data_IF_268322849522
#
_entry.id   IF_268322849522
#
_cell.length_a   1.000
_cell.length_b   1.000
_cell.length_c   1.000
_cell.angle_alpha   90.00
_cell.angle_beta   90.00
_cell.angle_gamma   90.00
#
_symmetry.space_group_name_H-M   'P 1'
#
loop_
_entity.id
_entity.type
_entity.pdbx_description
1 polymer ?
#
# COMPACT_ATOMS: atom_id res chain seq x y z
N UNK A 1 -16.01 -39.92 -9.89
CA UNK A 1 -16.68 -40.52 -8.26
C UNK A 1 -15.35 -41.26 -7.57
N UNK A 2 -14.89 -40.30 -6.98
CA UNK A 2 -13.70 -41.06 -6.03
C UNK A 2 -13.29 -39.99 -5.13
N UNK A 3 -13.55 -39.80 -3.96
CA UNK A 3 -12.28 -38.77 -2.46
C UNK A 3 -11.27 -38.77 -3.15
N UNK A 4 -10.95 -37.96 -3.19
CA UNK A 4 -9.57 -37.39 -2.38
C UNK A 4 -9.45 -36.99 -1.33
N UNK A 5 -8.72 -37.69 -0.67
CA UNK A 5 -8.22 -37.54 0.79
C UNK A 5 -7.31 -36.10 0.69
N UNK A 6 -7.49 -35.53 2.28
CA UNK A 6 -6.63 -34.86 2.61
C UNK A 6 -5.04 -35.29 3.45
N UNK A 7 -4.29 -35.50 2.86
CA UNK A 7 -3.19 -35.90 3.94
C UNK A 7 -2.68 -34.83 4.85
N UNK A 8 -2.50 -35.49 6.32
CA UNK A 8 -2.33 -34.90 7.27
C UNK A 8 -0.86 -35.64 7.55
N UNK A 9 0.18 -34.32 6.95
CA UNK A 9 1.59 -34.78 7.64
C UNK A 9 1.92 -34.53 8.80
N UNK A 10 1.44 -35.90 9.86
CA UNK A 10 1.98 -36.34 10.76
C UNK A 10 3.50 -36.39 11.06
N UNK A 11 4.42 -35.54 11.50
CA UNK A 11 5.76 -35.74 11.49
C UNK A 11 6.02 -36.01 13.11
N UNK A 12 5.93 -37.71 12.77
CA UNK A 12 6.31 -38.41 14.29
C UNK A 12 7.75 -38.13 14.27
N UNK A 13 8.14 -37.25 15.61
CA UNK A 13 9.61 -37.01 15.70
C UNK A 13 9.92 -38.92 16.86
N UNK A 14 10.81 -39.35 16.00
CA UNK A 14 11.50 -40.67 16.85
C UNK A 14 12.62 -40.04 17.81
N UNK A 15 11.95 -39.73 19.21
CA UNK A 15 13.16 -39.53 20.44
C UNK A 15 13.76 -40.48 20.96
N UNK A 16 14.81 -41.50 20.86
CA UNK A 16 15.78 -41.88 21.43
C UNK A 16 16.33 -41.19 22.59
N UNK A 17 15.62 -42.14 24.36
CA UNK A 17 16.03 -41.86 25.30
C UNK A 17 15.58 -40.80 26.28
N UNK A 18 14.49 -40.34 27.19
CA UNK A 18 14.55 -39.51 28.10
C UNK A 18 15.21 -39.14 29.01
N UNK A 19 16.04 -38.01 29.28
CA UNK A 19 16.61 -37.15 30.90
C UNK A 19 15.24 -36.18 30.97
N UNK A 20 15.05 -36.26 32.30
CA UNK A 20 13.83 -35.37 32.54
C UNK A 20 14.52 -34.00 33.11
N UNK A 21 13.91 -32.99 33.36
CA UNK A 21 12.60 -32.41 32.78
C UNK A 21 13.35 -31.12 31.48
N UNK A 22 12.91 -31.57 30.57
CA UNK A 22 12.79 -30.69 29.51
C UNK A 22 11.02 -30.64 29.23
N UNK A 23 10.79 -29.31 29.13
CA UNK A 23 9.50 -28.37 28.87
C UNK A 23 9.55 -28.16 27.46
N UNK A 24 9.22 -29.50 26.57
CA UNK A 24 8.89 -28.78 24.70
C UNK A 24 8.18 -28.16 24.59
N UNK A 25 7.91 -26.40 24.63
CA UNK A 25 7.47 -25.65 24.67
C UNK A 25 7.05 -25.55 22.90
N UNK A 26 6.39 -26.09 22.15
CA UNK A 26 6.04 -25.40 21.33
C UNK A 26 5.07 -24.16 21.41
N UNK A 27 6.08 -23.39 21.12
CA UNK A 27 5.69 -21.72 20.75
C UNK A 27 5.14 -21.53 19.30
N UNK A 28 3.85 -22.22 19.48
CA UNK A 28 2.59 -21.58 18.36
C UNK A 28 2.35 -20.30 18.58
N UNK A 29 3.58 -19.54 17.82
CA UNK A 29 3.03 -18.11 17.90
C UNK A 29 1.75 -18.12 16.62
N UNK A 30 0.71 -17.90 16.95
CA UNK A 30 -1.00 -17.59 16.37
C UNK A 30 -0.34 -16.65 15.33
N UNK A 31 -0.10 -16.67 14.16
CA UNK A 31 0.17 -15.75 13.15
C UNK A 31 -1.38 -14.75 13.16
N UNK A 32 -1.94 -13.90 14.30
CA UNK A 32 -2.66 -12.90 14.43
C UNK A 32 -2.04 -12.00 13.24
N UNK A 33 -3.02 -12.46 12.13
CA UNK A 33 -2.44 -11.41 11.02
C UNK A 33 -3.81 -10.46 11.61
N UNK A 34 -3.81 -8.82 11.37
CA UNK A 34 -5.16 -8.22 11.56
C UNK A 34 -5.15 -7.73 10.48
N UNK A 35 -6.49 -7.80 9.91
CA UNK A 35 -7.24 -7.10 8.71
C UNK A 35 -7.96 -5.84 9.23
N UNK A 36 -7.24 -4.95 7.91
CA UNK A 36 -7.95 -3.49 8.07
C UNK A 36 -8.45 -3.11 6.84
N UNK A 37 -9.84 -2.39 6.84
CA UNK A 37 -10.32 -2.12 5.17
C UNK A 37 -10.16 -0.33 5.55
N UNK A 38 -9.49 -0.02 4.44
CA UNK A 38 -9.41 1.42 4.28
C UNK A 38 -10.56 1.35 2.79
N UNK A 39 -12.05 1.58 3.30
CA UNK A 39 -12.78 1.72 2.39
C UNK A 39 -13.52 3.15 2.34
N UNK A 40 -14.12 3.58 0.97
CA UNK A 40 -14.90 4.55 0.97
C UNK A 40 -15.97 4.57 1.81
N UNK A 41 -16.69 5.40 3.25
CA UNK A 41 -17.67 5.52 3.29
C UNK A 41 -19.01 6.36 2.03
N UNK A 42 -20.07 6.51 2.48
CA UNK A 42 -21.47 6.68 1.72
C UNK A 42 -21.23 8.00 1.42
N UNK A 43 -20.57 8.52 0.41
CA UNK A 43 -20.87 9.65 0.09
C UNK A 43 -21.47 9.61 -1.62
N UNK A 44 -22.14 10.70 -1.69
CA UNK A 44 -23.06 10.57 -2.95
C UNK A 44 -21.95 11.66 -4.09
N UNK A 45 -21.30 10.90 -5.08
CA UNK A 45 -20.77 11.50 -5.91
C UNK A 45 -22.08 12.02 -7.71
N UNK A 46 -22.18 13.08 -7.85
CA UNK A 46 -23.36 13.31 -9.03
C UNK A 46 -22.18 13.97 -9.73
N UNK A 47 -20.72 13.90 -9.34
CA UNK A 47 -19.84 14.37 -10.89
C UNK A 47 -18.86 13.48 -11.70
N UNK A 48 -18.34 13.56 -12.80
CA UNK A 48 -17.88 12.49 -13.33
C UNK A 48 -16.22 13.40 -12.83
N UNK A 49 -15.25 12.50 -13.02
CA UNK A 49 -13.81 12.83 -12.77
C UNK A 49 -13.83 13.29 -11.16
N UNK A 50 -14.01 13.05 -9.84
CA UNK A 50 -13.89 12.68 -9.02
C UNK A 50 -13.13 12.31 -8.32
N UNK A 51 -12.47 12.90 -7.49
CA UNK A 51 -11.29 12.57 -6.35
C UNK A 51 -11.69 12.90 -4.82
N UNK A 52 -11.89 11.74 -4.31
CA UNK A 52 -12.58 11.43 -3.33
C UNK A 52 -10.70 11.13 -2.12
N UNK A 53 -10.98 11.35 -0.84
CA UNK A 53 -10.30 10.88 0.47
C UNK A 53 -11.16 10.78 1.54
N UNK A 54 -10.22 9.23 2.08
CA UNK A 54 -11.30 9.56 3.48
C UNK A 54 -9.82 8.73 4.34
N UNK A 55 -9.92 8.47 5.86
CA UNK A 55 -8.86 8.44 6.40
C UNK A 55 -9.27 7.07 7.56
N UNK A 56 -8.14 6.01 7.61
CA UNK A 56 -8.41 5.27 8.92
C UNK A 56 -7.23 5.41 9.76
N UNK A 57 -7.81 5.34 10.86
CA UNK A 57 -6.41 5.34 12.24
C UNK A 57 -5.94 4.03 12.03
N UNK A 58 -4.87 4.03 12.31
CA UNK A 58 -4.41 2.59 12.27
C UNK A 58 -4.91 2.15 14.11
N UNK A 59 -4.03 1.11 14.60
CA UNK A 59 -3.96 0.60 15.84
C UNK A 59 -3.03 0.97 16.55
N UNK A 60 -3.40 1.75 17.48
CA UNK A 60 -2.56 2.61 18.67
C UNK A 60 -2.01 1.87 19.66
N UNK A 61 -1.93 0.66 19.84
CA UNK A 61 -1.69 0.21 21.12
C UNK A 61 -0.21 -0.17 20.53
N UNK A 62 0.48 -0.69 19.04
CA UNK A 62 1.83 -1.24 19.12
C UNK A 62 2.10 -1.06 17.71
N UNK A 63 3.70 -0.66 17.36
CA UNK A 63 4.01 -0.83 15.67
C UNK A 63 3.41 -2.14 15.02
N UNK A 64 3.02 -2.35 13.92
CA UNK A 64 2.20 -3.19 13.06
C UNK A 64 3.25 -3.31 11.74
N UNK A 65 3.26 -4.45 11.18
CA UNK A 65 4.34 -4.58 10.04
C UNK A 65 2.75 -4.79 8.81
N UNK A 66 2.81 -3.65 7.71
CA UNK A 66 1.46 -4.05 6.70
C UNK A 66 2.43 -4.82 5.55
N UNK A 67 2.23 -6.03 5.42
CA UNK A 67 2.75 -6.81 4.17
C UNK A 67 1.85 -7.20 2.99
N UNK A 68 0.37 -6.74 2.96
CA UNK A 68 -0.27 -6.74 2.22
C UNK A 68 -1.15 -6.10 1.97
N UNK A 69 -1.69 -5.85 0.41
CA UNK A 69 -2.79 -4.88 0.08
C UNK A 69 -3.69 -5.61 -0.95
N UNK A 70 -5.00 -5.86 -0.79
CA UNK A 70 -5.82 -5.92 -1.34
C UNK A 70 -7.40 -5.46 -2.07
N UNK A 71 -6.70 -4.78 -3.39
CA UNK A 71 -7.76 -4.08 -3.57
C UNK A 71 -9.48 -4.38 -3.57
N UNK A 72 -10.36 -3.90 -3.03
CA UNK A 72 -11.81 -4.36 -3.16
C UNK A 72 -12.38 -2.85 -4.32
N UNK A 73 -12.72 -3.31 -5.38
CA UNK A 73 -12.93 -2.52 -6.58
C UNK A 73 -13.86 -2.96 -6.99
N UNK A 74 -15.00 -1.84 -7.90
CA UNK A 74 -16.10 -2.16 -8.16
C UNK A 74 -15.23 -1.85 -9.76
N UNK A 75 -14.75 -2.66 -10.97
CA UNK A 75 -14.42 -2.25 -11.87
C UNK A 75 -14.78 -1.58 -13.01
N UNK A 76 -16.28 -1.23 -12.22
CA UNK A 76 -17.16 -0.32 -13.70
C UNK A 76 -17.28 1.42 -13.17
N UNK A 77 -16.75 1.52 -12.11
CA UNK A 77 -17.03 3.00 -11.62
C UNK A 77 -15.22 3.32 -11.16
N UNK A 78 -14.23 2.78 -10.05
CA UNK A 78 -13.25 3.49 -9.81
C UNK A 78 -12.40 2.89 -10.79
N UNK A 79 -11.78 4.50 -11.14
CA UNK A 79 -10.42 4.30 -12.17
C UNK A 79 -9.36 4.01 -11.53
N UNK A 80 -9.02 4.36 -10.54
CA UNK A 80 -7.73 4.10 -9.66
C UNK A 80 -7.63 4.56 -8.42
N UNK A 81 -6.79 3.84 -7.25
CA UNK A 81 -6.63 3.93 -6.02
C UNK A 81 -5.58 4.41 -5.40
N UNK A 82 -5.52 5.28 -4.48
CA UNK A 82 -3.91 5.33 -4.12
C UNK A 82 -4.25 5.46 -2.36
N UNK A 83 -3.16 4.96 -1.97
CA UNK A 83 -2.87 4.74 -0.29
C UNK A 83 -1.83 5.78 0.24
N UNK A 84 -2.20 6.43 1.03
CA UNK A 84 -1.07 7.15 1.68
C UNK A 84 -0.96 6.89 3.20
N UNK A 85 0.32 6.93 3.36
CA UNK A 85 0.33 7.07 5.20
C UNK A 85 1.35 8.24 5.62
N UNK A 86 0.47 8.41 6.33
CA UNK A 86 0.97 9.86 7.43
C UNK A 86 0.50 9.23 8.97
N UNK A 87 0.85 10.85 9.77
CA UNK A 87 0.72 11.19 11.04
C UNK A 87 -0.49 11.28 11.34
N UNK A 88 -0.92 12.65 9.97
CA UNK A 88 -2.33 12.52 10.73
C UNK A 88 -3.19 13.59 8.92
N UNK A 89 -4.37 13.19 8.64
CA UNK A 89 -4.73 13.13 7.50
C UNK A 89 -5.13 14.93 7.12
N UNK A 90 -5.46 15.00 5.73
CA UNK A 90 -5.58 16.87 5.38
C UNK A 90 -6.79 16.99 6.35
N UNK A 91 -7.78 16.01 6.31
CA UNK A 91 -8.98 16.77 6.65
C UNK A 91 -9.77 16.01 8.05
N UNK A 92 -10.37 16.33 8.90
CA UNK A 92 -11.32 15.75 10.01
C UNK A 92 -12.49 14.46 9.51
N UNK A 93 -12.76 15.54 8.26
CA UNK A 93 -14.59 14.80 7.64
C UNK A 93 -13.93 13.40 7.00
N UNK A 94 -14.85 12.75 7.49
CA UNK A 94 -14.92 11.30 6.90
C UNK A 94 -14.80 10.94 5.55
N UNK A 95 -15.11 12.13 4.68
CA UNK A 95 -14.97 11.97 3.23
C UNK A 95 -14.36 13.51 2.58
N UNK A 96 -13.61 13.81 1.85
CA UNK A 96 -13.19 15.33 1.37
C UNK A 96 -13.04 15.03 0.23
N UNK A 97 -13.20 16.47 -1.14
CA UNK A 97 -12.30 16.25 -1.98
C UNK A 97 -10.90 16.29 -2.14
N UNK A 98 -9.98 15.60 -2.66
CA UNK A 98 -8.75 15.45 -2.37
C UNK A 98 -7.51 15.50 -3.88
N UNK A 99 -8.50 16.32 -4.68
CA UNK A 99 -8.12 16.29 -6.06
C UNK A 99 -6.43 16.65 -6.38
N UNK A 100 -5.99 17.94 -6.36
CA UNK A 100 -5.00 18.62 -6.23
C UNK A 100 -4.69 19.49 -5.45
N UNK A 101 -5.43 18.65 -4.04
CA UNK A 101 -5.23 19.12 -2.83
C UNK A 101 -4.16 18.21 -1.89
N UNK A 102 -3.39 17.95 -0.66
CA UNK A 102 -2.66 16.96 0.05
C UNK A 102 -3.18 15.80 0.89
N UNK A 103 -3.26 14.97 0.48
CA UNK A 103 -4.17 14.04 1.74
C UNK A 103 -3.42 14.06 2.77
N UNK A 104 -2.25 14.46 3.09
CA UNK A 104 -1.82 14.40 4.69
C UNK A 104 -1.81 15.67 5.30
N UNK A 105 -1.89 16.04 6.32
CA UNK A 105 -1.87 17.32 6.48
C UNK A 105 -0.41 17.51 6.73
N UNK A 106 0.52 16.52 6.68
CA UNK A 106 2.44 16.60 6.74
C UNK A 106 2.58 16.17 5.05
N UNK A 107 3.76 15.21 5.45
CA UNK A 107 4.08 14.62 4.46
C UNK A 107 3.50 12.95 4.05
N UNK A 108 2.92 13.39 1.96
CA UNK A 108 2.54 12.35 1.81
C UNK A 108 3.24 10.96 1.65
N UNK A 109 3.23 9.73 2.43
CA UNK A 109 3.97 8.81 1.88
C UNK A 109 3.15 7.86 0.95
N UNK A 110 3.21 7.71 -0.35
CA UNK A 110 2.69 6.86 -1.26
C UNK A 110 3.05 5.45 -0.73
N UNK A 111 1.76 4.72 -0.59
CA UNK A 111 2.01 3.02 -0.13
C UNK A 111 1.77 2.17 -0.92
N UNK A 112 0.94 2.40 -1.72
CA UNK A 112 -0.03 1.79 -2.59
C UNK A 112 -0.82 2.34 -3.71
N UNK A 113 -0.54 1.90 -4.82
CA UNK A 113 -1.85 2.01 -6.02
C UNK A 113 -2.11 1.21 -6.86
N UNK A 114 -3.66 1.27 -7.20
CA UNK A 114 -4.03 0.20 -8.07
C UNK A 114 -4.81 1.18 -9.47
N UNK A 115 -4.92 0.61 -10.36
CA UNK A 115 -5.40 1.12 -11.43
C UNK A 115 -6.54 -0.01 -11.87
N UNK A 116 -7.78 0.76 -12.59
CA UNK A 116 -8.36 -0.09 -13.18
C UNK A 116 -8.05 -1.13 -14.46
N UNK A 117 -8.39 -2.32 -13.97
CA UNK A 117 -7.55 -3.76 -15.23
C UNK A 117 -6.41 -4.04 -14.79
N UNK A 118 -5.51 -3.52 -13.73
CA UNK A 118 -4.75 -3.76 -13.42
C UNK A 118 -4.75 -4.78 -12.32
N UNK A 119 -3.80 -5.63 -12.31
CA UNK A 119 -3.24 -6.73 -11.20
C UNK A 119 -2.99 -6.38 -9.94
N UNK A 120 -3.42 -6.69 -8.54
CA UNK A 120 -2.85 -6.18 -7.29
C UNK A 120 -1.42 -6.21 -7.36
N UNK A 121 -0.77 -5.20 -6.67
CA UNK A 121 0.64 -5.24 -6.59
C UNK A 121 0.70 -5.92 -5.17
N UNK A 122 1.43 -7.14 -5.17
CA UNK A 122 2.73 -7.79 -4.25
C UNK A 122 2.91 -7.23 -3.26
N UNK A 123 3.57 -7.59 -1.91
CA UNK A 123 5.02 -7.10 -1.36
C UNK A 123 5.67 -8.50 -1.60
N UNK A 124 6.89 -8.23 -1.86
CA UNK A 124 8.45 -9.66 -1.82
C UNK A 124 7.52 -10.34 -0.65
N UNK A 125 7.76 -11.28 -0.43
CA UNK A 125 8.18 -12.26 0.85
C UNK A 125 9.17 -11.65 1.61
N UNK A 126 8.45 -11.58 3.00
CA UNK A 126 9.42 -11.07 4.33
C UNK A 126 9.76 -9.33 4.11
N UNK A 127 8.94 -8.77 3.33
CA UNK A 127 8.99 -7.24 3.14
C UNK A 127 7.43 -6.57 3.83
N UNK A 128 7.76 -5.56 4.36
CA UNK A 128 6.30 -4.66 5.38
C UNK A 128 6.68 -3.38 5.17
N UNK A 129 6.27 -2.14 5.32
CA UNK A 129 6.05 -0.86 5.63
C UNK A 129 5.61 -1.08 7.21
N UNK A 130 6.30 -0.45 8.24
CA UNK A 130 6.15 -0.31 9.59
C UNK A 130 5.44 0.81 9.73
N UNK A 131 4.25 0.67 10.21
CA UNK A 131 3.29 1.68 10.42
C UNK A 131 2.58 1.19 11.87
N UNK A 132 1.66 2.44 12.87
CA UNK A 132 1.29 2.20 13.78
C UNK A 132 2.50 3.52 14.96
N UNK A 133 2.09 3.59 15.96
CA UNK A 133 2.35 4.13 17.39
C UNK A 133 4.02 4.28 17.10
N UNK A 134 5.39 5.20 17.12
CA UNK A 134 6.16 5.33 17.00
C UNK A 134 6.80 5.33 15.62
N UNK A 135 5.96 5.25 14.53
CA UNK A 135 6.16 5.06 13.06
C UNK A 135 5.92 6.56 12.23
N UNK A 136 6.02 7.37 11.36
CA UNK A 136 5.59 8.48 10.87
C UNK A 136 4.27 7.77 9.88
N UNK A 137 3.44 6.55 10.69
CA UNK A 137 2.49 6.52 9.96
C UNK A 137 1.26 6.01 10.95
N UNK A 138 0.89 6.37 11.27
CA UNK A 138 -0.23 6.60 11.95
C UNK A 138 -1.97 6.48 11.53
N UNK A 139 -2.06 7.17 10.36
CA UNK A 139 -2.98 7.13 9.76
C UNK A 139 -2.85 6.50 8.14
N UNK A 140 -3.90 5.69 7.25
CA UNK A 140 -4.25 5.86 6.11
C UNK A 140 -4.78 6.28 5.49
N UNK A 141 -4.73 7.48 4.23
CA UNK A 141 -5.40 7.88 3.44
C UNK A 141 -5.89 7.17 2.63
N UNK A 142 -6.54 7.07 2.06
CA UNK A 142 -7.18 6.36 0.85
C UNK A 142 -7.48 7.61 -0.14
N UNK A 143 -7.29 7.73 -1.30
CA UNK A 143 -8.21 8.21 -2.52
C UNK A 143 -8.42 7.44 -3.74
N UNK A 144 -9.51 7.62 -3.68
CA UNK A 144 -10.08 7.11 -4.88
C UNK A 144 -10.42 8.03 -6.21
N UNK A 145 -10.35 7.70 -7.35
CA UNK A 145 -10.62 8.60 -8.39
C UNK A 145 -11.86 7.46 -9.32
N UNK A 146 -13.07 7.98 -8.93
CA UNK A 146 -14.73 8.15 -9.55
C UNK A 146 -14.67 8.69 -10.92
N UNK A 147 -14.73 7.78 -12.19
CA UNK A 147 -14.89 8.29 -13.46
C UNK A 147 -16.46 8.65 -14.03
N UNK A 148 -17.07 8.65 -12.92
CA UNK A 148 -18.62 8.39 -12.97
C UNK A 148 -19.25 8.30 -12.10
N UNK A 149 -20.50 8.82 -12.03
CA UNK A 149 -21.83 8.07 -10.60
C UNK A 149 -21.71 7.08 -9.93
N UNK A 150 -21.49 7.40 -8.51
CA UNK A 150 -21.03 6.52 -7.78
C UNK A 150 -22.19 5.80 -6.97
N UNK A 151 -22.15 4.27 -7.71
CA UNK A 151 -23.39 3.26 -7.19
C UNK A 151 -23.51 3.70 -5.02
N UNK A 152 -24.51 3.08 -5.41
CA UNK A 152 -25.44 3.48 -3.59
C UNK A 152 -24.30 2.25 -2.79
N UNK A 153 -24.33 1.10 -3.30
CA UNK A 153 -23.12 0.21 -2.86
C UNK A 153 -22.24 0.21 -3.06
N UNK A 154 -21.50 0.85 -3.55
CA UNK A 154 -19.96 0.94 -3.77
C UNK A 154 -19.31 0.95 -2.32
N UNK A 155 -18.45 -0.22 -2.17
CA UNK A 155 -17.37 -0.52 -0.52
C UNK A 155 -16.24 -0.66 -1.71
N UNK A 156 -16.05 0.04 -2.39
CA UNK A 156 -14.30 0.36 -3.18
C UNK A 156 -13.23 0.90 -2.15
N UNK A 157 -12.36 0.02 -2.21
CA UNK A 157 -11.02 0.66 -1.84
C UNK A 157 -10.43 -0.53 -1.31
N UNK A 158 -9.22 -0.79 0.01
CA UNK A 158 -8.13 -1.56 -0.33
C UNK A 158 -8.18 -2.33 1.15
N UNK A 159 -8.30 -3.51 1.15
CA UNK A 159 -7.80 -4.36 2.53
C UNK A 159 -6.45 -4.14 2.65
N UNK A 160 -6.12 -4.33 3.69
CA UNK A 160 -4.94 -4.33 4.69
C UNK A 160 -4.45 -5.71 5.53
N UNK A 161 -3.39 -6.10 4.84
CA UNK A 161 -2.92 -7.30 5.68
C UNK A 161 -1.70 -6.61 7.02
N UNK A 162 -1.69 -6.85 8.21
CA UNK A 162 -1.38 -6.15 9.12
C UNK A 162 -0.56 -7.54 9.88
N UNK A 163 0.69 -7.35 10.51
CA UNK A 163 0.91 -8.85 11.57
C UNK A 163 2.00 -8.31 12.17
N UNK A 164 1.93 -8.22 13.78
CA UNK A 164 2.71 -8.11 14.37
C UNK A 164 4.12 -8.65 14.67
N UNK A 165 4.80 -10.15 13.82
CA UNK A 165 5.61 -10.15 13.09
C UNK A 165 6.58 -9.52 12.29
N UNK A 166 7.78 -9.18 13.05
CA UNK A 166 8.78 -8.65 12.36
C UNK A 166 9.28 -8.97 10.93
N UNK A 167 9.41 -8.39 10.12
CA UNK A 167 9.87 -8.70 8.64
C UNK A 167 11.12 -8.47 8.50
N UNK A 168 11.92 -9.26 7.40
CA UNK A 168 13.62 -8.71 7.30
C UNK A 168 14.12 -8.10 6.31
N UNK A 169 13.05 -7.19 5.97
CA UNK A 169 12.98 -6.08 4.92
C UNK A 169 11.77 -5.36 5.07
N UNK A 170 12.42 -4.05 5.13
CA UNK A 170 11.62 -2.90 4.97
C UNK A 170 11.39 -2.03 3.49
N UNK A 171 9.86 -1.90 3.56
CA UNK A 171 9.65 -1.34 1.89
C UNK A 171 9.36 0.09 2.42
N UNK A 172 10.01 1.04 1.42
CA UNK A 172 9.63 2.10 0.94
C UNK A 172 9.56 2.62 -0.35
N UNK A 173 9.55 4.07 -0.17
CA UNK A 173 9.53 4.80 -1.50
C UNK A 173 10.13 5.58 -2.14
N UNK A 174 11.18 5.80 -3.27
CA UNK A 174 11.86 6.90 -3.28
C UNK A 174 11.35 7.36 -4.57
N UNK A 175 10.92 8.79 -4.21
CA UNK A 175 10.14 9.11 -5.11
C UNK A 175 10.96 10.71 -6.03
N UNK A 176 10.70 10.44 -7.52
CA UNK A 176 12.04 11.43 -8.02
C UNK A 176 10.35 12.30 -8.89
N UNK A 177 10.72 13.37 -8.06
CA UNK A 177 9.72 14.73 -8.72
C UNK A 177 11.26 16.02 -9.16
N UNK A 178 10.80 16.51 -10.10
CA UNK A 178 11.30 17.72 -10.48
C UNK A 178 10.71 18.85 -10.74
N UNK A 179 11.16 20.01 -10.70
CA UNK A 179 10.49 21.37 -10.83
C UNK A 179 11.10 21.84 -12.21
N UNK A 180 10.40 22.09 -13.27
CA UNK A 180 10.72 22.13 -14.57
C UNK A 180 9.55 23.15 -15.27
N UNK A 181 9.76 23.57 -16.97
CA UNK A 181 9.09 24.26 -17.23
C UNK A 181 9.32 23.41 -19.22
N UNK A 182 8.31 23.48 -19.67
CA UNK A 182 7.54 23.17 -20.85
C UNK A 182 8.17 24.27 -21.73
N UNK A 183 8.81 24.78 -22.78
CA UNK A 183 8.62 25.54 -23.69
C UNK A 183 7.39 25.43 -24.66
N UNK A 184 6.46 26.36 -25.32
CA UNK A 184 5.77 26.17 -25.99
C UNK A 184 6.18 25.91 -27.41
N UNK A 185 4.96 25.03 -28.10
CA UNK A 185 5.50 24.90 -29.52
C UNK A 185 6.72 23.89 -30.07
N UNK A 186 7.40 23.41 -28.56
CA UNK A 186 8.11 22.75 -28.79
C UNK A 186 7.81 20.74 -29.13
N UNK A 187 8.45 20.42 -29.96
CA UNK A 187 8.02 18.81 -30.83
C UNK A 187 8.66 18.11 -29.67
N UNK A 188 9.00 18.28 -28.86
CA UNK A 188 9.70 17.52 -27.56
C UNK A 188 10.60 18.27 -26.70
N UNK A 189 10.48 17.86 -25.29
CA UNK A 189 11.03 18.16 -24.00
C UNK A 189 12.02 17.54 -23.42
N UNK A 190 12.94 17.07 -22.93
CA UNK A 190 13.65 16.06 -22.17
C UNK A 190 13.55 16.78 -20.39
N UNK A 191 13.46 16.09 -19.79
CA UNK A 191 13.26 16.70 -18.37
C UNK A 191 13.87 15.61 -17.60
N UNK A 192 15.29 15.71 -17.36
CA UNK A 192 16.16 15.44 -16.45
C UNK A 192 16.20 15.14 -15.16
N UNK A 193 15.77 14.16 -14.17
CA UNK A 193 15.74 14.36 -12.95
C UNK A 193 17.27 13.08 -12.33
N UNK A 194 17.99 13.18 -11.63
CA UNK A 194 19.22 12.80 -11.29
C UNK A 194 19.27 13.13 -9.40
N UNK A 195 18.89 11.96 -8.84
CA UNK A 195 19.95 12.01 -7.30
C UNK A 195 20.57 10.72 -6.83
N UNK A 196 21.69 11.09 -5.82
CA UNK A 196 22.45 10.12 -5.34
C UNK A 196 21.68 9.58 -4.38
N UNK A 197 21.48 8.12 -4.30
CA UNK A 197 21.42 7.69 -3.01
C UNK A 197 22.24 7.15 -2.05
N UNK A 198 21.63 7.96 -1.06
CA UNK A 198 22.95 7.56 0.09
C UNK A 198 22.20 7.00 1.27
N UNK A 199 21.55 5.52 1.29
CA UNK A 199 21.17 4.90 2.09
C UNK A 199 22.60 4.29 3.01
N UNK A 200 21.97 4.03 4.43
CA UNK A 200 22.44 3.28 5.26
C UNK A 200 23.06 1.47 4.69
N UNK A 201 21.91 1.15 4.19
CA UNK A 201 22.04 -0.13 3.27
C UNK A 201 21.38 0.05 1.74
N UNK A 202 21.88 -1.11 0.99
CA UNK A 202 21.11 -1.34 -0.59
C UNK A 202 20.12 -1.08 -0.33
N UNK A 203 19.30 -0.77 -1.23
CA UNK A 203 18.15 -0.15 -1.76
C UNK A 203 17.89 -1.76 -2.99
N UNK A 204 16.94 -2.52 -2.93
CA UNK A 204 16.14 -3.21 -4.27
C UNK A 204 15.34 -2.81 -3.94
N UNK A 205 15.04 -2.54 -5.58
CA UNK A 205 13.65 -2.08 -6.63
C UNK A 205 12.97 -3.14 -6.67
N UNK A 206 11.62 -3.64 -6.84
CA UNK A 206 11.03 -4.44 -6.94
C UNK A 206 9.31 -3.68 -7.55
N UNK A 207 9.13 -3.01 -7.67
CA UNK A 207 7.87 -1.91 -8.19
C UNK A 207 8.56 -0.59 -8.46
N UNK A 208 8.02 0.02 -9.91
CA UNK A 208 7.71 1.53 -9.81
C UNK A 208 5.94 1.98 -10.58
N UNK A 209 6.08 3.25 -10.05
CA UNK A 209 4.70 3.68 -10.59
C UNK A 209 5.24 5.25 -11.27
N UNK A 210 4.82 5.47 -12.53
CA UNK A 210 5.09 6.35 -13.29
C UNK A 210 3.70 7.29 -12.96
N UNK A 211 4.07 8.52 -12.68
CA UNK A 211 3.05 9.56 -13.54
C UNK A 211 3.44 11.00 -13.98
N UNK A 212 2.66 11.33 -14.96
CA UNK A 212 2.60 12.90 -15.83
C UNK A 212 1.31 12.84 -15.90
N UNK A 213 1.44 14.51 -16.61
CA UNK A 213 0.19 14.72 -17.09
C UNK A 213 -0.13 14.45 -18.38
N UNK A 214 -0.73 15.62 -19.28
CA UNK A 214 -1.10 15.13 -20.77
C UNK A 214 0.14 15.15 -21.41
N UNK A 215 1.13 15.88 -20.85
CA UNK A 215 2.23 15.95 -22.15
C UNK A 215 3.01 14.77 -22.12
N UNK A 216 2.91 13.91 -20.88
CA UNK A 216 3.85 13.17 -20.60
C UNK A 216 3.53 11.70 -21.74
N UNK A 217 5.13 11.23 -22.25
CA UNK A 217 4.77 10.50 -23.52
C UNK A 217 5.89 9.20 -22.86
N UNK A 218 6.85 9.66 -23.02
CA UNK A 218 8.23 8.45 -22.17
C UNK A 218 8.74 8.60 -21.31
N UNK A 219 8.77 7.54 -20.20
CA UNK A 219 9.23 7.33 -18.50
C UNK A 219 10.28 6.39 -18.37
N UNK A 220 11.46 6.48 -18.37
CA UNK A 220 12.37 5.53 -17.93
C UNK A 220 12.69 5.89 -16.79
N UNK A 221 13.43 4.81 -15.92
CA UNK A 221 14.48 4.73 -15.05
C UNK A 221 15.63 4.05 -14.61
N UNK A 222 16.25 4.59 -14.41
CA UNK A 222 17.78 3.72 -14.62
C UNK A 222 18.37 4.24 -13.27
N UNK A 223 19.08 2.66 -12.80
CA UNK A 223 20.64 3.01 -11.80
C UNK A 223 21.93 3.80 -12.53
N UNK A 224 22.11 4.53 -12.38
CA UNK A 224 23.56 4.85 -12.88
C UNK A 224 25.05 4.54 -11.50
N UNK A 225 25.53 3.79 -11.90
CA UNK A 225 26.98 3.14 -11.08
C UNK A 225 27.79 4.29 -10.40
#
# INVERSE_FOLDING_TARGET
MGPSAAALALLGLWLLTADPPWCLGLDLKLNEAVELNATMPAFKVDQDDTYLCTSVALPDTEPLQLVGFQPLSSKEVVHHMLLFGCDAPASQDKVWQCSMQPACAGGDHVMYGWGRGADAMHLPPGTSFSVGPGTAVAHVVLQIHYMGKRPEKDESGVRLSLTRQPQPLAAGMLHFASWFSIPPRQPSHHIDNRCCFNGFEPAEGFAFRVHTHLLGRYLHIHAVP
#
